data_IF_961183300320
#
_entry.id   IF_961183300320
#
_cell.length_a   1.000
_cell.length_b   1.000
_cell.length_c   1.000
_cell.angle_alpha   90.00
_cell.angle_beta   90.00
_cell.angle_gamma   90.00
#
_symmetry.space_group_name_H-M   'P 1'
#
loop_
_entity.id
_entity.type
_entity.pdbx_description
1 polymer ?
#
# COMPACT_ATOMS: atom_id res chain seq x y z
N UNK A 1 6.54 -52.73 -41.25
CA UNK A 1 6.39 -51.28 -40.57
C UNK A 1 4.74 -50.51 -40.21
N UNK A 2 4.49 -51.88 -39.34
CA UNK A 2 2.68 -51.11 -38.30
C UNK A 2 2.68 -50.04 -37.75
N UNK A 3 3.97 -48.64 -37.83
CA UNK A 3 3.77 -47.92 -36.98
C UNK A 3 4.16 -46.76 -37.70
N UNK A 4 3.73 -46.72 -38.97
CA UNK A 4 4.09 -45.46 -39.69
C UNK A 4 2.15 -45.13 -40.45
N UNK A 5 1.59 -45.78 -40.05
CA UNK A 5 -0.10 -45.53 -40.23
C UNK A 5 -0.61 -44.68 -39.28
N UNK A 6 -0.67 -44.68 -37.89
CA UNK A 6 -1.25 -43.79 -36.46
C UNK A 6 -0.81 -42.88 -36.08
N UNK A 7 -0.08 -42.15 -37.45
CA UNK A 7 0.53 -40.90 -36.48
C UNK A 7 -0.65 -39.70 -37.80
N UNK A 8 -1.49 -40.41 -38.58
CA UNK A 8 -1.80 -39.66 -39.44
C UNK A 8 -3.60 -39.97 -39.66
N UNK A 9 -4.51 -40.10 -38.21
CA UNK A 9 -5.24 -40.23 -38.27
C UNK A 9 -5.85 -39.27 -36.81
N UNK A 10 -5.07 -38.94 -36.50
CA UNK A 10 -5.48 -37.92 -35.33
C UNK A 10 -5.77 -36.99 -35.28
N UNK A 11 -5.51 -35.89 -36.26
CA UNK A 11 -5.49 -34.56 -36.62
C UNK A 11 -6.30 -34.71 -38.04
N UNK A 12 -7.01 -35.45 -38.67
CA UNK A 12 -8.29 -35.62 -39.20
C UNK A 12 -9.50 -34.78 -38.50
N UNK A 13 -9.19 -33.49 -38.06
CA UNK A 13 -10.48 -32.76 -37.56
C UNK A 13 -11.51 -33.21 -38.81
N UNK A 14 -12.58 -33.46 -38.12
CA UNK A 14 -13.95 -33.75 -39.51
C UNK A 14 -13.80 -32.42 -40.07
N UNK A 15 -13.24 -32.80 -41.33
CA UNK A 15 -13.60 -31.90 -42.46
C UNK A 15 -15.08 -31.85 -42.75
N UNK A 16 -15.77 -31.11 -41.53
CA UNK A 16 -17.51 -30.69 -41.84
C UNK A 16 -18.08 -29.70 -41.21
N UNK A 17 -17.79 -29.39 -40.09
CA UNK A 17 -18.27 -28.31 -38.81
C UNK A 17 -17.54 -27.36 -39.59
N UNK A 18 -18.50 -26.40 -40.46
CA UNK A 18 -18.26 -25.15 -40.43
C UNK A 18 -18.37 -24.54 -38.81
N UNK A 19 -17.11 -24.02 -38.62
CA UNK A 19 -17.30 -22.85 -37.43
C UNK A 19 -18.09 -21.72 -37.97
N UNK A 20 -18.86 -21.90 -37.26
CA UNK A 20 -20.16 -20.51 -37.29
C UNK A 20 -19.78 -19.19 -37.07
N UNK A 21 -20.33 -18.31 -37.45
CA UNK A 21 -19.55 -16.63 -37.98
C UNK A 21 -20.03 -16.68 -36.17
N UNK A 22 -20.80 -17.38 -35.53
CA UNK A 22 -20.72 -17.38 -33.88
C UNK A 22 -19.28 -17.85 -33.11
N UNK A 23 -19.11 -19.12 -33.85
CA UNK A 23 -17.89 -19.76 -32.91
C UNK A 23 -16.41 -19.07 -33.08
N UNK A 24 -16.83 -18.08 -33.85
CA UNK A 24 -15.33 -17.13 -35.15
C UNK A 24 -15.47 -15.99 -33.43
N UNK A 25 -17.15 -15.46 -33.49
CA UNK A 25 -16.79 -13.91 -32.59
C UNK A 25 -16.84 -14.68 -31.21
N UNK A 26 -17.32 -15.60 -30.75
CA UNK A 26 -16.94 -15.79 -29.12
C UNK A 26 -15.27 -16.49 -28.96
N UNK A 27 -14.49 -16.63 -29.88
CA UNK A 27 -13.12 -16.96 -30.03
C UNK A 27 -12.68 -15.46 -30.28
N UNK A 28 -13.33 -13.92 -30.84
CA UNK A 28 -12.87 -12.96 -30.21
C UNK A 28 -12.92 -12.05 -28.75
N UNK A 29 -14.17 -12.69 -28.56
CA UNK A 29 -14.12 -12.21 -27.23
C UNK A 29 -13.24 -12.56 -26.05
N UNK A 30 -12.52 -12.41 -25.67
CA UNK A 30 -11.29 -12.62 -24.21
C UNK A 30 -11.81 -12.81 -22.92
N UNK A 31 -12.18 -14.24 -22.71
CA UNK A 31 -12.79 -14.70 -21.41
C UNK A 31 -11.97 -13.97 -20.22
N UNK A 32 -13.37 -13.56 -19.17
CA UNK A 32 -12.26 -13.14 -17.90
C UNK A 32 -11.17 -14.13 -17.73
N UNK A 33 -10.11 -13.73 -17.34
CA UNK A 33 -9.19 -15.03 -16.64
C UNK A 33 -9.60 -14.86 -14.96
N UNK A 34 -9.14 -15.47 -14.35
CA UNK A 34 -9.68 -15.61 -12.55
C UNK A 34 -9.23 -14.29 -12.03
N UNK A 35 -7.62 -13.96 -12.44
CA UNK A 35 -7.43 -12.83 -11.63
C UNK A 35 -7.98 -11.61 -12.57
N UNK A 36 -9.06 -11.18 -13.39
CA UNK A 36 -9.54 -10.09 -13.72
C UNK A 36 -11.02 -10.19 -13.07
N UNK A 37 -11.83 -11.76 -12.31
CA UNK A 37 -12.55 -11.56 -11.65
C UNK A 37 -12.71 -11.29 -10.38
N UNK A 38 -11.09 -12.13 -9.28
CA UNK A 38 -11.13 -11.36 -8.58
C UNK A 38 -10.65 -9.87 -8.05
N UNK A 39 -9.65 -9.69 -9.35
CA UNK A 39 -9.76 -8.20 -9.24
C UNK A 39 -11.21 -7.14 -8.79
N UNK A 40 -11.96 -7.34 -10.38
CA UNK A 40 -13.44 -6.90 -9.92
C UNK A 40 -14.52 -7.48 -8.91
N UNK A 41 -14.27 -7.99 -8.52
CA UNK A 41 -14.55 -8.80 -7.04
C UNK A 41 -13.99 -7.52 -6.11
N UNK A 42 -12.88 -7.63 -5.69
CA UNK A 42 -12.01 -6.53 -4.77
C UNK A 42 -12.48 -5.07 -4.76
N UNK A 43 -12.21 -4.97 -6.34
CA UNK A 43 -13.08 -3.77 -6.51
C UNK A 43 -14.40 -3.13 -6.64
N UNK A 44 -15.40 -3.84 -5.96
CA UNK A 44 -16.74 -3.89 -5.57
C UNK A 44 -17.32 -3.99 -7.15
N UNK A 45 -16.74 -3.96 -8.09
CA UNK A 45 -17.39 -4.08 -9.55
C UNK A 45 -18.21 -5.46 -9.55
N UNK A 46 -17.57 -6.12 -9.36
CA UNK A 46 -18.91 -7.78 -8.85
C UNK A 46 -19.18 -8.03 -7.74
N UNK A 47 -20.16 -8.38 -7.17
CA UNK A 47 -20.91 -8.90 -6.21
C UNK A 47 -20.49 -10.48 -5.81
N UNK A 48 -20.42 -10.60 -4.98
CA UNK A 48 -19.80 -12.42 -4.69
C UNK A 48 -20.51 -13.21 -5.71
N UNK A 49 -21.39 -13.27 -5.53
CA UNK A 49 -22.95 -14.71 -6.14
C UNK A 49 -22.12 -14.68 -7.90
N UNK A 50 -22.15 -12.97 -8.42
CA UNK A 50 -21.66 -12.91 -10.23
C UNK A 50 -20.15 -13.10 -9.74
N UNK A 51 -19.14 -13.37 -8.85
CA UNK A 51 -18.27 -13.82 -9.20
C UNK A 51 -17.94 -14.65 -8.97
N UNK A 52 -18.30 -16.02 -7.93
CA UNK A 52 -18.91 -17.29 -8.06
C UNK A 52 -19.28 -17.85 -9.70
N UNK A 53 -20.32 -17.18 -10.02
CA UNK A 53 -20.71 -17.95 -11.27
C UNK A 53 -19.76 -17.64 -12.00
N UNK A 54 -18.85 -16.72 -12.46
CA UNK A 54 -17.73 -16.50 -13.48
C UNK A 54 -16.70 -17.75 -13.12
N UNK A 55 -16.35 -17.65 -11.99
CA UNK A 55 -15.31 -18.78 -11.81
C UNK A 55 -15.90 -19.87 -11.61
N UNK A 56 -17.00 -20.28 -11.66
CA UNK A 56 -17.41 -21.85 -11.97
C UNK A 56 -17.74 -22.09 -13.32
N UNK A 57 -17.66 -20.85 -14.48
CA UNK A 57 -18.13 -21.17 -15.56
C UNK A 57 -16.45 -21.24 -15.90
N UNK A 58 -15.47 -21.01 -15.27
CA UNK A 58 -13.92 -20.93 -15.77
C UNK A 58 -13.39 -22.17 -14.79
N UNK A 59 -14.18 -23.16 -14.29
CA UNK A 59 -13.67 -24.58 -14.01
C UNK A 59 -13.18 -24.47 -12.93
N UNK A 60 -13.63 -23.36 -11.98
CA UNK A 60 -13.29 -23.35 -10.42
C UNK A 60 -14.49 -24.09 -10.12
N UNK A 61 -14.41 -24.83 -8.80
CA UNK A 61 -15.19 -25.59 -7.73
C UNK A 61 -16.01 -24.80 -7.07
N UNK A 62 -17.04 -24.89 -5.99
CA UNK A 62 -17.69 -23.59 -4.86
C UNK A 62 -16.60 -23.39 -3.80
N UNK A 63 -16.00 -24.49 -3.33
CA UNK A 63 -15.08 -24.50 -2.84
C UNK A 63 -13.71 -23.77 -2.91
N UNK A 64 -13.16 -23.70 -4.08
CA UNK A 64 -12.53 -23.11 -4.79
C UNK A 64 -12.85 -21.36 -4.18
N UNK A 65 -13.78 -21.15 -5.19
CA UNK A 65 -14.28 -20.12 -5.28
C UNK A 65 -14.51 -19.62 -3.85
N UNK A 66 -14.83 -20.24 -3.07
CA UNK A 66 -15.48 -19.54 -1.74
C UNK A 66 -13.72 -19.15 -1.25
N UNK A 67 -12.91 -19.81 -1.04
CA UNK A 67 -11.78 -19.75 -0.84
C UNK A 67 -11.16 -18.36 -1.63
N UNK A 68 -11.35 -18.07 -2.74
CA UNK A 68 -10.38 -16.54 -3.21
C UNK A 68 -11.19 -15.74 -3.12
N UNK A 69 -12.56 -15.42 -3.09
CA UNK A 69 -13.60 -14.70 -2.48
C UNK A 69 -13.14 -13.88 -0.85
N UNK A 70 -13.35 -15.27 -0.04
CA UNK A 70 -12.63 -15.00 1.79
C UNK A 70 -11.22 -14.61 1.43
N UNK A 71 -10.25 -14.60 0.62
CA UNK A 71 -9.13 -14.23 0.54
C UNK A 71 -8.69 -12.89 0.08
N UNK A 72 -9.45 -12.20 -1.29
CA UNK A 72 -10.16 -11.22 -1.52
C UNK A 72 -10.77 -10.01 -0.44
N UNK A 73 -11.18 -10.76 0.35
CA UNK A 73 -12.25 -9.86 1.72
C UNK A 73 -11.18 -9.55 2.57
N UNK A 74 -10.34 -10.71 3.09
CA UNK A 74 -9.35 -10.57 3.67
C UNK A 74 -7.95 -9.48 3.09
N UNK A 75 -8.07 -9.75 2.14
CA UNK A 75 -7.17 -8.27 1.32
C UNK A 75 -7.61 -7.38 1.60
N UNK A 76 -8.51 -7.00 1.10
CA UNK A 76 -9.19 -5.61 1.23
C UNK A 76 -9.61 -4.93 2.50
N UNK A 77 -9.85 -5.59 4.01
CA UNK A 77 -9.70 -5.53 4.52
C UNK A 77 -8.25 -5.07 5.35
N UNK A 78 -7.22 -5.82 5.13
CA UNK A 78 -5.90 -5.97 5.21
C UNK A 78 -5.50 -4.48 4.99
N UNK A 79 -5.85 -4.11 3.43
CA UNK A 79 -5.24 -3.17 2.83
C UNK A 79 -5.65 -1.77 3.33
N UNK A 80 -7.45 -1.71 3.41
CA UNK A 80 -8.16 -0.38 4.51
C UNK A 80 -7.38 -0.45 5.77
N UNK A 81 -7.16 -1.30 6.45
CA UNK A 81 -6.84 -1.01 7.57
C UNK A 81 -5.19 -0.32 7.44
N UNK A 82 -4.48 -1.28 7.07
CA UNK A 82 -2.87 -0.36 6.55
C UNK A 82 -2.86 1.06 6.34
N UNK A 83 -3.67 1.79 5.17
CA UNK A 83 -3.77 2.54 4.81
C UNK A 83 -4.24 3.38 5.64
N UNK A 84 -5.15 3.15 6.57
CA UNK A 84 -6.14 4.11 8.14
C UNK A 84 -5.17 3.80 9.07
N UNK A 85 -4.24 3.08 9.43
CA UNK A 85 -3.41 2.95 9.81
C UNK A 85 -2.28 3.93 9.98
N UNK A 86 -1.77 4.15 8.33
CA UNK A 86 -0.83 4.80 8.10
C UNK A 86 -1.29 6.40 8.06
N UNK A 87 -2.74 7.03 7.71
CA UNK A 87 -3.03 8.09 7.89
C UNK A 87 -3.14 8.27 9.51
N UNK A 88 -3.80 7.83 10.21
CA UNK A 88 -3.57 7.90 11.89
C UNK A 88 -2.16 8.14 11.99
N UNK A 89 -1.38 7.42 11.61
CA UNK A 89 0.09 7.88 11.83
C UNK A 89 0.49 9.15 11.87
N UNK A 90 0.46 9.08 10.63
CA UNK A 90 0.75 10.76 9.87
C UNK A 90 0.21 11.84 10.63
N UNK A 91 -0.75 11.62 10.71
CA UNK A 91 -1.51 12.59 11.38
C UNK A 91 -1.31 12.99 13.44
N UNK A 92 -0.79 11.76 13.76
CA UNK A 92 -0.08 11.98 14.81
C UNK A 92 0.97 12.22 15.28
N UNK A 93 1.76 12.17 14.18
CA UNK A 93 3.12 12.33 14.42
C UNK A 93 3.88 13.78 13.99
N UNK A 94 2.10 14.61 13.04
CA UNK A 94 2.13 15.79 12.61
C UNK A 94 1.71 16.64 14.04
N UNK A 95 0.75 16.14 14.53
CA UNK A 95 0.14 16.77 15.54
C UNK A 95 -1.87 16.95 15.56
N UNK A 96 -1.75 16.33 14.28
CA UNK A 96 -2.92 16.45 13.93
C UNK A 96 -3.84 15.97 15.20
N UNK A 97 -3.50 15.03 15.60
CA UNK A 97 -4.34 13.89 16.66
C UNK A 97 -3.18 14.14 18.28
N UNK A 98 -3.82 14.34 19.19
CA UNK A 98 -3.63 13.96 20.43
C UNK A 98 -3.40 12.48 20.50
N UNK A 99 -2.90 12.33 22.15
CA UNK A 99 -2.40 10.79 22.44
C UNK A 99 -4.05 10.80 22.71
N UNK A 100 -5.29 11.20 23.31
CA UNK A 100 -6.16 10.57 23.44
C UNK A 100 -7.06 10.07 22.34
N UNK A 101 -7.01 11.09 21.43
CA UNK A 101 -7.44 10.81 19.86
C UNK A 101 -7.06 10.04 19.37
N UNK A 102 -5.53 9.99 18.90
CA UNK A 102 -5.09 8.48 18.58
C UNK A 102 -5.05 7.19 19.07
N UNK A 103 -5.40 7.29 20.12
CA UNK A 103 -5.76 5.71 21.29
C UNK A 103 -7.24 5.26 20.97
N UNK A 104 -7.83 6.18 20.69
CA UNK A 104 -9.32 6.27 20.53
C UNK A 104 -9.66 5.72 18.73
N UNK A 105 -9.32 6.12 17.94
CA UNK A 105 -8.88 6.03 16.66
C UNK A 105 -8.10 4.48 16.48
N UNK A 106 -7.31 4.27 17.23
CA UNK A 106 -6.83 2.86 16.75
C UNK A 106 -7.25 1.94 18.02
N UNK A 107 -8.00 2.46 18.92
CA UNK A 107 -9.28 1.47 19.80
C UNK A 107 -10.78 0.67 18.23
N UNK A 108 -10.55 1.48 17.58
CA UNK A 108 -11.41 1.48 16.50
C UNK A 108 -11.20 0.43 15.73
N UNK A 109 -9.85 -0.27 15.22
CA UNK A 109 -9.33 -1.13 14.81
C UNK A 109 -9.68 -2.53 14.78
N UNK A 110 -9.80 -2.66 16.34
CA UNK A 110 -10.12 -3.94 16.88
C UNK A 110 -8.63 -4.67 17.08
N UNK A 111 -7.58 -3.81 17.26
CA UNK A 111 -6.36 -4.31 17.09
C UNK A 111 -5.87 -4.63 18.09
N UNK A 112 -5.18 -5.86 18.55
CA UNK A 112 -4.58 -6.67 19.83
C UNK A 112 -3.77 -5.28 20.66
N UNK A 113 -4.13 -5.33 21.72
CA UNK A 113 -3.44 -3.90 22.76
C UNK A 113 -1.85 -3.97 22.72
N UNK A 114 -1.32 -5.23 22.69
CA UNK A 114 -0.24 -5.08 22.59
C UNK A 114 0.31 -4.67 21.34
N UNK A 115 -0.44 -4.81 20.12
CA UNK A 115 0.23 -3.97 18.98
C UNK A 115 0.38 -2.58 19.11
N UNK A 116 -0.94 -2.09 19.28
CA UNK A 116 -1.63 -0.47 19.31
C UNK A 116 -0.46 0.10 20.21
N UNK A 117 -0.22 -0.13 21.65
CA UNK A 117 1.12 0.17 22.59
C UNK A 117 2.45 -0.19 21.78
N UNK A 118 2.26 -0.68 21.13
CA UNK A 118 3.96 -0.61 20.00
C UNK A 118 4.07 0.69 18.63
N UNK A 119 2.76 0.61 18.02
CA UNK A 119 2.72 1.74 17.11
C UNK A 119 2.61 3.21 17.96
N UNK A 120 2.52 3.34 18.92
CA UNK A 120 1.79 4.79 19.91
C UNK A 120 3.41 5.31 20.73
N UNK A 121 4.23 3.77 20.91
CA UNK A 121 5.45 4.08 21.53
C UNK A 121 6.31 4.70 20.23
N UNK A 122 6.38 3.62 19.40
CA UNK A 122 7.30 4.22 17.78
C UNK A 122 6.57 5.23 17.51
N UNK A 123 5.54 5.64 17.74
CA UNK A 123 4.94 6.84 16.72
C UNK A 123 5.72 8.41 17.93
N UNK A 124 5.16 7.95 18.89
CA UNK A 124 6.13 9.13 19.96
C UNK A 124 7.40 9.55 20.22
N UNK A 125 8.07 8.31 19.43
CA UNK A 125 9.57 8.41 19.71
C UNK A 125 9.78 9.45 17.96
N UNK A 126 8.94 9.02 17.10
CA UNK A 126 8.52 9.43 15.75
C UNK A 126 8.47 11.05 15.72
N UNK A 127 7.34 11.00 16.25
CA UNK A 127 6.73 12.86 16.64
C UNK A 127 7.72 13.83 17.83
N UNK A 128 8.45 13.20 18.50
CA UNK A 128 9.65 13.83 19.56
C UNK A 128 10.81 14.01 18.95
N UNK A 129 11.22 13.16 17.28
CA UNK A 129 12.54 13.06 17.08
C UNK A 129 12.42 14.45 15.57
N UNK A 130 10.61 14.86 15.41
CA UNK A 130 10.48 15.98 14.60
C UNK A 130 9.85 17.00 15.24
N UNK A 131 11.17 17.63 16.38
CA UNK A 131 11.19 19.01 16.22
C UNK A 131 11.54 19.80 15.41
N UNK A 132 10.68 20.55 14.94
CA UNK A 132 10.52 21.85 13.72
C UNK A 132 11.82 22.45 13.87
N UNK A 133 12.95 22.29 13.84
CA UNK A 133 13.94 22.95 14.37
C UNK A 133 14.24 24.62 13.18
N UNK A 134 14.67 25.70 13.82
CA UNK A 134 14.77 26.77 12.29
C UNK A 134 15.73 26.30 11.54
N UNK A 135 15.43 26.43 10.52
CA UNK A 135 16.51 26.91 9.18
C UNK A 135 17.88 27.13 9.60
N UNK A 136 18.77 27.10 8.50
CA UNK A 136 19.93 27.39 8.92
C UNK A 136 20.10 28.96 8.08
N UNK A 137 18.87 28.95 7.76
CA UNK A 137 18.81 30.95 7.68
C UNK A 137 17.69 32.00 8.81
N UNK A 138 17.25 30.84 9.58
CA UNK A 138 16.17 30.98 10.23
C UNK A 138 17.25 31.19 11.62
N UNK A 139 17.77 30.54 11.46
CA UNK A 139 18.94 30.77 12.84
C UNK A 139 20.10 31.85 12.77
N UNK A 140 20.96 32.32 11.48
CA UNK A 140 21.28 33.23 10.79
C UNK A 140 20.74 34.58 11.48
N UNK A 141 19.35 34.39 10.93
CA UNK A 141 18.51 35.50 11.10
C UNK A 141 18.41 35.79 12.77
N UNK A 142 18.21 35.35 13.83
CA UNK A 142 17.98 35.05 14.69
C UNK A 142 19.30 35.55 15.26
N UNK A 143 20.52 34.98 15.41
CA UNK A 143 21.86 35.61 15.67
C UNK A 143 21.75 36.81 15.49
N UNK A 144 21.55 37.28 13.95
CA UNK A 144 21.89 38.76 13.47
C UNK A 144 20.95 39.56 13.73
N UNK A 145 19.25 39.45 14.95
CA UNK A 145 18.98 39.99 15.84
C UNK A 145 19.20 40.00 16.86
N UNK A 146 20.30 39.27 17.38
CA UNK A 146 20.59 39.24 18.57
C UNK A 146 19.23 38.41 19.62
N UNK A 147 18.59 37.40 18.73
CA UNK A 147 17.20 36.49 19.63
C UNK A 147 18.08 35.65 20.28
N UNK A 148 19.23 34.42 19.99
CA UNK A 148 19.83 33.52 19.90
C UNK A 148 21.20 34.19 20.21
N UNK A 149 22.05 33.97 21.54
CA UNK A 149 23.30 33.77 21.70
C UNK A 149 24.05 32.87 20.45
N UNK A 150 25.64 33.36 20.22
CA UNK A 150 26.31 32.39 19.33
C UNK A 150 26.62 30.86 19.92
N UNK A 151 26.64 30.94 21.35
CA UNK A 151 26.47 29.46 21.69
C UNK A 151 25.51 28.86 21.53
N UNK A 152 24.20 28.72 21.64
CA UNK A 152 22.80 28.80 20.72
C UNK A 152 22.97 28.88 19.63
N UNK A 153 23.01 29.60 19.21
CA UNK A 153 23.36 29.43 17.77
C UNK A 153 24.30 28.35 17.22
N UNK A 154 25.40 27.97 17.51
CA UNK A 154 26.28 26.78 17.55
C UNK A 154 25.84 25.57 17.84
N UNK A 155 25.05 25.75 18.94
CA UNK A 155 24.71 23.98 19.26
C UNK A 155 23.70 23.81 18.45
N UNK A 156 22.87 24.95 18.25
CA UNK A 156 21.42 24.49 16.92
C UNK A 156 21.66 24.36 15.78
N UNK A 157 23.45 24.54 15.20
CA UNK A 157 23.39 24.17 13.73
C UNK A 157 24.51 22.97 13.89
N UNK A 158 24.83 22.58 14.82
CA UNK A 158 25.32 21.51 15.11
C UNK A 158 24.25 20.18 14.99
N UNK A 159 23.35 20.59 15.49
CA UNK A 159 22.06 19.94 15.59
C UNK A 159 21.19 19.77 14.77
N UNK A 160 22.03 20.52 13.47
CA UNK A 160 20.84 20.80 12.20
C UNK A 160 21.91 19.86 11.27
N UNK A 161 23.01 18.99 11.79
CA UNK A 161 23.95 18.07 11.06
C UNK A 161 25.03 18.78 10.29
N UNK A 162 25.27 20.44 10.22
CA UNK A 162 26.29 21.14 9.84
C UNK A 162 27.45 20.82 10.44
N UNK A 163 28.59 20.15 10.02
CA UNK A 163 30.46 20.36 10.31
C UNK A 163 30.90 21.66 11.21
N UNK A 164 31.60 21.14 12.61
CA UNK A 164 32.22 22.49 13.38
C UNK A 164 32.76 24.00 12.24
N UNK A 165 33.71 23.00 11.55
CA UNK A 165 34.37 24.00 10.29
C UNK A 165 33.31 24.59 9.35
N UNK A 166 31.95 24.12 9.38
CA UNK A 166 31.31 25.16 8.43
C UNK A 166 30.48 26.21 9.26
N UNK A 167 30.35 25.99 10.43
CA UNK A 167 29.45 26.76 11.48
C UNK A 167 30.63 27.69 11.57
N UNK A 168 31.88 27.72 11.78
CA UNK A 168 32.65 28.43 12.00
C UNK A 168 32.71 29.81 10.67
N UNK A 169 32.58 29.36 9.63
CA UNK A 169 32.61 29.75 8.58
C UNK A 169 31.51 30.95 8.51
N UNK A 170 30.15 30.28 8.86
CA UNK A 170 28.98 31.38 8.76
C UNK A 170 28.85 32.02 9.61
N UNK A 171 29.29 31.79 10.70
CA UNK A 171 29.56 32.72 12.21
C UNK A 171 31.03 33.96 11.99
N UNK A 172 31.40 33.42 10.65
CA UNK A 172 32.46 34.85 10.74
C UNK A 172 31.80 35.65 9.23
N UNK A 173 30.41 35.08 8.82
CA UNK A 173 29.99 35.89 7.83
C UNK A 173 28.80 36.57 8.33
N UNK A 174 28.47 36.38 9.66
CA UNK A 174 26.85 37.06 10.48
C UNK A 174 27.32 38.42 10.97
#
# INVERSE_FOLDING_TARGET
DKMADFTIKYNASPVGDEQTAEDTERAKQKDLTRTDVLNGYRDSLLDAGTAEEILYRLGYSAAESEYYLAREDYQRDSDERSFTTSNLHSGYVKGVFSFAEITDELGKLNLPAPMTEAFLKMWDIEKASRINKPTKSELVAFLRKEIIDKETWHTEMLGLGYPERYIDWYAQAV
#
